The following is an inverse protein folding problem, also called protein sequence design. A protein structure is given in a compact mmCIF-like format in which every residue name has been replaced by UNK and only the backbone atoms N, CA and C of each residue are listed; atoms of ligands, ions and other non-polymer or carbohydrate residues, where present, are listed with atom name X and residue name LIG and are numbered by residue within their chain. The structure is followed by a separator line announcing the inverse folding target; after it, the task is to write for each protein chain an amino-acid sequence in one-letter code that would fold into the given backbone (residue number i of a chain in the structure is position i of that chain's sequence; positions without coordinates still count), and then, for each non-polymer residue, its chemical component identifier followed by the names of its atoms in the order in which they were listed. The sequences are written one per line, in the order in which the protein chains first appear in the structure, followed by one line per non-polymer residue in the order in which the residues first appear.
data_IF_064763890792
#
_entry.id   IF_064763890792
#
_cell.length_a   1.000
_cell.length_b   1.000
_cell.length_c   1.000
_cell.angle_alpha   90.00
_cell.angle_beta   90.00
_cell.angle_gamma   90.00
#
_symmetry.space_group_name_H-M   'P 1'
#
loop_
_entity.id
_entity.type
_entity.pdbx_description
1 polymer ?
#
# COMPACT_ATOMS: atom_id res chain seq x y z
N UNK A 1 76.43 -16.64 -10.45
CA UNK A 1 75.23 -16.77 -9.60
C UNK A 1 74.51 -16.32 -8.77
N UNK A 2 73.55 -17.10 -8.81
CA UNK A 2 71.86 -17.14 -9.19
C UNK A 2 71.49 -15.74 -8.17
N UNK A 3 70.64 -14.87 -8.97
CA UNK A 3 69.40 -14.24 -8.29
C UNK A 3 68.51 -15.36 -7.63
N UNK A 4 67.76 -14.91 -6.43
CA UNK A 4 66.58 -15.52 -5.77
C UNK A 4 65.40 -14.72 -6.08
N UNK A 5 64.48 -14.97 -7.08
CA UNK A 5 63.02 -14.85 -6.89
C UNK A 5 62.41 -15.47 -5.77
N UNK A 6 61.39 -14.93 -4.69
CA UNK A 6 60.84 -15.84 -3.60
C UNK A 6 58.99 -14.80 -4.44
N UNK A 7 58.62 -15.55 -4.68
CA UNK A 7 57.25 -15.27 -5.24
C UNK A 7 55.83 -16.23 -5.01
N UNK A 8 55.33 -16.54 -4.28
CA UNK A 8 53.57 -16.90 -4.69
C UNK A 8 53.14 -17.92 -2.99
N UNK A 9 53.15 -17.01 -1.88
CA UNK A 9 52.71 -17.62 -0.96
C UNK A 9 50.98 -16.87 -0.47
N UNK A 10 51.32 -15.46 -1.49
CA UNK A 10 50.36 -14.31 -0.86
C UNK A 10 48.94 -14.69 -1.38
N UNK A 11 48.66 -15.61 -2.77
CA UNK A 11 47.41 -15.26 -3.41
C UNK A 11 46.08 -16.52 -2.56
N UNK A 12 46.67 -17.13 -1.45
CA UNK A 12 46.05 -18.43 -1.15
C UNK A 12 44.95 -17.81 0.48
N UNK A 13 45.22 -16.74 0.78
CA UNK A 13 45.36 -16.09 1.83
C UNK A 13 44.19 -14.52 1.87
N UNK A 14 44.44 -14.21 0.64
CA UNK A 14 43.44 -13.21 0.49
C UNK A 14 42.19 -13.67 0.09
N UNK A 15 41.91 -14.55 -0.23
CA UNK A 15 40.53 -14.96 -0.85
C UNK A 15 39.47 -15.81 0.17
N UNK A 16 40.30 -15.92 2.19
CA UNK A 16 39.39 -16.26 2.87
C UNK A 16 39.31 -15.18 4.01
N UNK A 17 39.73 -13.75 3.75
CA UNK A 17 39.41 -12.85 4.16
C UNK A 17 38.54 -11.95 3.64
N UNK A 18 38.06 -12.41 2.59
CA UNK A 18 36.46 -11.42 2.00
C UNK A 18 35.65 -12.37 2.45
N UNK A 19 35.65 -13.42 2.33
CA UNK A 19 34.24 -14.11 3.03
C UNK A 19 33.79 -14.00 4.68
N UNK A 20 34.83 -13.01 5.58
CA UNK A 20 34.53 -13.12 7.01
C UNK A 20 33.80 -11.97 7.15
N UNK A 21 34.68 -10.83 6.18
CA UNK A 21 34.24 -9.50 6.59
C UNK A 21 32.50 -9.04 6.51
N UNK A 22 31.78 -10.36 5.74
CA UNK A 22 30.45 -10.13 5.46
C UNK A 22 29.63 -10.55 6.58
N UNK A 23 29.77 -11.22 7.29
CA UNK A 23 28.96 -11.92 8.86
C UNK A 23 28.77 -10.73 9.92
N UNK A 24 29.99 -9.97 10.10
CA UNK A 24 30.04 -8.94 11.19
C UNK A 24 28.96 -7.82 11.05
N UNK A 25 28.60 -7.58 10.43
CA UNK A 25 27.53 -6.23 10.37
C UNK A 25 26.18 -6.51 10.89
N UNK A 26 25.47 -8.27 11.12
CA UNK A 26 24.26 -8.53 11.75
C UNK A 26 24.54 -8.42 13.33
N UNK A 27 25.41 -7.73 13.81
CA UNK A 27 25.07 -7.87 15.74
C UNK A 27 25.17 -6.47 16.54
N UNK A 28 24.35 -6.54 17.18
CA UNK A 28 23.99 -5.61 18.14
C UNK A 28 23.57 -3.98 17.66
N UNK A 29 22.38 -3.82 17.31
CA UNK A 29 21.34 -2.35 17.46
C UNK A 29 20.36 -3.23 19.18
N UNK A 30 21.73 -2.67 20.42
CA UNK A 30 20.68 -2.54 21.25
C UNK A 30 19.45 -2.00 22.10
N UNK A 31 18.88 -2.65 22.75
CA UNK A 31 17.58 -1.83 22.99
C UNK A 31 17.96 -1.29 24.25
N UNK A 32 17.64 0.29 24.29
CA UNK A 32 17.78 0.98 24.90
C UNK A 32 16.08 0.89 25.98
N UNK A 33 16.07 0.38 26.92
CA UNK A 33 15.17 0.38 27.93
C UNK A 33 15.13 1.89 28.66
N UNK A 34 14.14 2.52 28.34
CA UNK A 34 13.99 3.45 29.25
C UNK A 34 13.02 3.50 30.06
N UNK A 35 12.84 2.89 31.43
CA UNK A 35 11.92 3.11 32.34
C UNK A 35 11.82 4.67 33.12
N UNK A 36 11.00 4.93 32.92
CA UNK A 36 10.43 5.78 33.92
C UNK A 36 8.72 6.19 33.66
N UNK A 37 8.33 6.51 35.15
CA UNK A 37 7.10 6.27 35.62
C UNK A 37 5.45 6.40 34.89
N UNK A 38 4.40 5.57 35.28
CA UNK A 38 3.46 5.59 35.36
C UNK A 38 2.76 6.75 35.28
N UNK A 39 1.93 7.23 34.24
CA UNK A 39 0.74 7.46 34.75
C UNK A 39 -0.33 7.00 34.04
N UNK A 40 -1.39 6.16 35.13
CA UNK A 40 -2.25 5.20 35.03
C UNK A 40 -3.45 5.78 34.31
N UNK A 41 -3.68 5.38 32.66
CA UNK A 41 -5.25 5.69 32.58
C UNK A 41 -5.13 4.18 31.55
N UNK A 42 -5.90 3.04 32.04
CA UNK A 42 -6.51 1.78 31.90
C UNK A 42 -6.23 2.30 29.93
N UNK A 43 -6.28 1.60 28.91
CA UNK A 43 -6.46 1.62 27.79
C UNK A 43 -8.04 0.89 28.11
N UNK A 44 -8.77 1.13 27.70
CA UNK A 44 -10.59 0.93 27.61
C UNK A 44 -10.55 0.54 26.25
N UNK A 45 -10.14 -1.02 25.67
CA UNK A 45 -10.84 -1.83 24.11
C UNK A 45 -10.72 -0.75 23.31
N UNK A 46 -9.75 -0.58 22.83
CA UNK A 46 -10.06 0.39 20.91
C UNK A 46 -10.65 -0.08 20.24
N UNK A 47 -11.56 -0.41 20.31
CA UNK A 47 -12.39 -0.94 18.91
C UNK A 47 -12.39 0.08 18.00
N UNK A 48 -12.04 0.36 17.51
CA UNK A 48 -12.29 1.72 16.70
C UNK A 48 -13.76 2.17 16.00
N UNK A 49 -14.12 2.73 16.76
CA UNK A 49 -15.11 2.69 16.79
C UNK A 49 -16.29 2.98 15.41
N UNK A 50 -17.53 2.75 14.54
CA UNK A 50 -18.34 3.42 13.83
C UNK A 50 -18.02 4.26 13.24
N UNK A 51 -17.31 4.89 12.10
CA UNK A 51 -17.09 6.05 11.49
C UNK A 51 -18.25 6.75 10.71
N UNK A 52 -18.77 7.96 11.36
CA UNK A 52 -20.30 8.55 10.81
C UNK A 52 -19.39 9.21 9.45
N UNK A 53 -20.56 9.08 8.02
CA UNK A 53 -20.26 9.62 6.93
C UNK A 53 -20.01 11.06 6.84
N UNK A 54 -19.20 11.48 6.21
CA UNK A 54 -19.04 12.65 5.96
C UNK A 54 -20.09 13.78 4.54
N UNK A 55 -20.61 14.40 4.39
CA UNK A 55 -21.56 14.85 3.25
C UNK A 55 -21.24 15.43 1.57
N UNK A 56 -19.79 15.91 1.89
CA UNK A 56 -19.13 16.54 1.09
C UNK A 56 -17.97 16.09 0.93
N UNK A 57 -17.05 16.14 -0.17
CA UNK A 57 -15.68 15.36 -0.59
C UNK A 57 -14.88 16.74 0.52
N UNK A 58 -15.04 17.81 1.11
CA UNK A 58 -14.29 18.09 1.87
C UNK A 58 -14.24 17.84 3.08
N UNK A 59 -15.58 17.47 3.96
CA UNK A 59 -15.94 16.78 4.96
C UNK A 59 -15.77 15.19 4.97
N UNK A 60 -15.44 14.33 3.76
CA UNK A 60 -15.30 12.77 4.04
C UNK A 60 -14.86 12.84 5.27
N UNK A 61 -14.84 11.69 5.85
CA UNK A 61 -14.52 10.83 7.70
C UNK A 61 -13.33 10.54 6.99
N UNK A 62 -12.64 9.90 7.92
CA UNK A 62 -11.19 9.35 7.53
C UNK A 62 -11.67 7.64 7.62
N UNK A 63 -11.50 7.04 7.24
CA UNK A 63 -11.71 5.42 7.10
C UNK A 63 -10.14 4.90 6.95
N UNK A 64 -10.00 3.84 8.01
CA UNK A 64 -8.67 3.26 8.55
C UNK A 64 -8.92 2.23 7.17
N UNK A 65 -8.18 1.58 6.41
CA UNK A 65 -8.03 0.37 5.88
C UNK A 65 -8.18 -0.88 6.52
N UNK A 66 -9.14 -1.94 6.43
CA UNK A 66 -10.12 -2.91 6.84
C UNK A 66 -11.39 -2.21 7.84
N UNK A 67 -11.03 -1.00 8.76
CA UNK A 67 -12.60 -0.32 9.26
C UNK A 67 -13.74 -0.40 8.72
N UNK A 68 -14.81 -0.43 9.31
CA UNK A 68 -16.28 -0.56 8.70
C UNK A 68 -16.63 1.03 9.17
N UNK A 69 -17.35 1.88 8.38
CA UNK A 69 -17.90 2.96 8.37
C UNK A 69 -19.23 2.81 8.15
N UNK A 70 -19.54 3.44 8.87
CA UNK A 70 -21.40 3.60 9.27
C UNK A 70 -21.87 4.84 8.53
N UNK A 71 -23.15 4.88 8.20
CA UNK A 71 -23.73 6.04 8.39
C UNK A 71 -24.98 6.51 8.64
N UNK A 72 -26.43 6.89 8.96
CA UNK A 72 -27.84 6.89 9.16
C UNK A 72 -28.05 8.06 7.82
N UNK A 73 -28.49 8.00 6.95
CA UNK A 73 -28.78 8.85 6.14
C UNK A 73 -30.37 8.73 5.44
N UNK A 74 -30.34 9.63 4.59
CA UNK A 74 -31.87 10.20 3.50
C UNK A 74 -31.47 9.53 2.90
N UNK A 75 -32.40 8.82 1.84
CA UNK A 75 -32.01 8.13 0.01
C UNK A 75 -32.05 9.86 -0.79
N UNK A 76 -31.09 9.53 -1.60
CA UNK A 76 -31.18 11.23 -2.39
C UNK A 76 -29.54 11.89 -1.72
N UNK A 77 -28.99 11.45 -0.36
CA UNK A 77 -27.99 12.28 0.33
C UNK A 77 -26.75 11.62 -0.63
N UNK A 78 -25.59 12.06 -0.71
CA UNK A 78 -24.16 11.95 -0.79
C UNK A 78 -23.29 11.93 0.26
N UNK A 79 -22.95 10.78 0.21
CA UNK A 79 -22.37 10.05 1.95
C UNK A 79 -20.70 10.00 0.97
N UNK A 80 -19.82 10.55 2.07
CA UNK A 80 -17.98 10.19 1.37
C UNK A 80 -17.07 9.90 2.70
N UNK A 81 -16.48 9.17 2.56
CA UNK A 81 -15.55 8.45 3.19
C UNK A 81 -14.14 8.90 2.30
N UNK A 82 -13.24 8.93 3.15
CA UNK A 82 -11.86 8.90 2.57
C UNK A 82 -10.50 8.23 2.90
N UNK A 83 -10.24 6.95 2.91
CA UNK A 83 -8.79 5.90 2.71
C UNK A 83 -7.86 6.47 2.50
N UNK A 84 -6.64 6.24 3.28
CA UNK A 84 -5.17 5.88 2.06
C UNK A 84 -5.44 4.47 1.52
N UNK A 85 -4.43 4.59 0.32
CA UNK A 85 -3.77 3.39 -0.11
C UNK A 85 -2.54 3.98 -0.60
N UNK A 86 -1.78 3.25 -0.51
CA UNK A 86 -0.04 2.79 -1.11
C UNK A 86 0.06 1.97 -2.29
N UNK A 87 1.16 2.37 -2.87
CA UNK A 87 2.15 1.73 -3.74
C UNK A 87 1.71 -0.05 -3.59
N UNK A 88 1.47 -0.33 -4.74
CA UNK A 88 1.49 -2.04 -4.83
C UNK A 88 0.28 -2.73 -4.07
N UNK A 89 -0.45 -1.42 -3.61
CA UNK A 89 -1.79 -2.05 -2.94
C UNK A 89 -2.97 -2.25 -3.92
N UNK A 90 -3.93 -3.28 -3.92
CA UNK A 90 -5.10 -3.20 -4.88
C UNK A 90 -6.58 -2.79 -3.51
N UNK A 91 -6.79 -1.69 -3.43
CA UNK A 91 -8.08 -1.63 -2.73
C UNK A 91 -9.13 -1.96 -3.19
N UNK A 92 -9.96 -2.70 -2.64
CA UNK A 92 -11.34 -3.09 -2.66
C UNK A 92 -12.55 -2.19 -1.43
N UNK A 93 -13.44 -1.48 -2.04
CA UNK A 93 -14.26 -0.26 -1.54
C UNK A 93 -15.20 -1.43 -1.46
N UNK A 94 -15.86 -1.69 -0.38
CA UNK A 94 -17.42 -2.25 -0.34
C UNK A 94 -18.41 -1.87 0.51
N UNK A 95 -19.66 -1.49 -0.21
CA UNK A 95 -20.72 -0.32 0.03
C UNK A 95 -22.04 -1.59 0.42
N UNK A 96 -22.34 -1.44 1.76
CA UNK A 96 -24.17 -2.07 1.98
C UNK A 96 -24.55 -0.96 2.61
N UNK A 97 -25.82 -0.67 1.50
CA UNK A 97 -26.95 0.05 1.85
C UNK A 97 -28.35 -0.77 2.54
N UNK A 98 -28.97 -0.71 3.46
CA UNK A 98 -29.70 -1.32 4.41
C UNK A 98 -30.95 -0.23 4.22
N UNK A 99 -32.04 -0.71 3.11
CA UNK A 99 -33.16 -0.74 2.71
C UNK A 99 -34.50 -0.39 3.72
N UNK A 100 -35.07 0.79 3.96
CA UNK A 100 -36.29 0.04 4.70
C UNK A 100 -37.40 -0.41 4.06
N UNK A 101 -38.34 -1.20 4.46
CA UNK A 101 -39.04 -2.51 3.98
C UNK A 101 -40.38 -1.64 3.60
N UNK A 102 -40.82 -0.85 4.07
CA UNK A 102 -42.47 -0.53 4.13
C UNK A 102 -42.40 0.44 3.33
N UNK A 103 -41.62 1.86 3.33
CA UNK A 103 -41.41 2.69 3.54
C UNK A 103 -41.44 3.26 1.63
N UNK A 104 -40.90 1.79 0.73
CA UNK A 104 -40.64 2.34 -0.79
C UNK A 104 -41.76 1.64 -1.34
N UNK A 105 -41.79 2.61 -2.35
CA UNK A 105 -42.80 2.35 -3.54
C UNK A 105 -42.54 1.99 -4.88
N UNK A 106 -41.17 1.90 -5.11
CA UNK A 106 -40.66 1.79 -6.19
C UNK A 106 -39.51 1.28 -6.48
N UNK A 107 -38.76 0.90 -7.31
CA UNK A 107 -37.02 0.66 -7.59
C UNK A 107 -36.59 2.00 -7.57
N UNK A 108 -35.03 1.75 -6.97
CA UNK A 108 -34.20 2.55 -6.92
C UNK A 108 -32.27 2.15 -7.59
N UNK A 109 -32.32 2.81 -7.99
CA UNK A 109 -30.47 2.76 -8.43
C UNK A 109 -29.31 3.29 -7.42
N UNK A 110 -28.60 3.08 -7.27
CA UNK A 110 -27.57 3.33 -6.18
C UNK A 110 -26.23 3.23 -6.30
N UNK A 111 -24.99 3.75 -6.36
CA UNK A 111 -24.48 3.79 -7.27
C UNK A 111 -22.54 4.35 -6.00
N UNK A 112 -21.50 3.39 -6.05
CA UNK A 112 -20.65 3.54 -5.60
C UNK A 112 -19.55 4.39 -6.41
N UNK A 113 -18.76 5.71 -6.30
CA UNK A 113 -17.62 5.84 -7.15
C UNK A 113 -16.54 6.24 -5.81
N UNK A 114 -15.14 5.64 -6.59
CA UNK A 114 -13.92 6.12 -5.53
C UNK A 114 -13.36 6.99 -6.91
N UNK A 115 -12.78 8.56 -6.16
CA UNK A 115 -11.98 9.03 -6.36
C UNK A 115 -10.63 9.54 -5.96
N UNK A 116 -9.70 9.73 -6.43
CA UNK A 116 -8.45 9.73 -5.99
C UNK A 116 -8.42 11.69 -5.60
N UNK A 117 -7.24 11.96 -4.67
CA UNK A 117 -6.95 13.60 -3.78
C UNK A 117 -6.80 14.26 -4.85
N UNK A 118 -6.97 14.09 -6.11
CA UNK A 118 -6.94 15.14 -7.37
C UNK A 118 -8.23 14.99 -7.97
N UNK A 119 -9.31 14.55 -7.55
CA UNK A 119 -10.80 14.20 -7.80
C UNK A 119 -11.50 13.34 -8.73
N UNK A 120 -10.32 12.71 -9.72
CA UNK A 120 -10.51 11.94 -10.69
C UNK A 120 -11.11 10.59 -10.10
N UNK A 121 -12.45 10.31 -11.10
CA UNK A 121 -12.75 9.36 -10.78
C UNK A 121 -11.71 7.99 -11.62
N UNK A 122 -11.73 7.17 -10.20
CA UNK A 122 -11.15 5.82 -10.92
C UNK A 122 -11.69 5.01 -11.08
N UNK A 123 -11.44 3.88 -12.06
CA UNK A 123 -12.20 2.68 -12.84
C UNK A 123 -12.19 1.64 -11.90
N UNK A 124 -12.97 0.86 -11.43
CA UNK A 124 -13.22 0.15 -11.21
C UNK A 124 -12.60 -1.61 -11.98
N UNK A 125 -12.12 -2.18 -12.15
CA UNK A 125 -11.67 -3.51 -12.86
C UNK A 125 -12.72 -4.44 -12.27
N UNK A 126 -13.62 -4.65 -11.15
CA UNK A 126 -14.15 -5.16 -10.86
C UNK A 126 -15.67 -5.15 -10.09
N UNK A 127 -16.10 -5.63 -9.55
CA UNK A 127 -17.12 -5.34 -8.90
C UNK A 127 -18.56 -4.78 -9.56
N UNK A 128 -19.60 -4.33 -8.58
CA UNK A 128 -20.76 -3.77 -8.99
C UNK A 128 -20.83 -2.17 -8.39
N UNK A 129 -20.50 -1.38 -9.36
CA UNK A 129 -20.44 -0.38 -8.70
C UNK A 129 -21.77 0.60 -8.93
N UNK A 130 -22.65 -0.02 -9.61
CA UNK A 130 -24.00 0.69 -9.72
C UNK A 130 -25.02 -0.66 -9.77
N UNK A 131 -25.97 -0.61 -8.90
CA UNK A 131 -27.16 -1.87 -8.64
C UNK A 131 -28.54 -1.05 -8.91
N UNK A 132 -29.53 -2.06 -9.26
CA UNK A 132 -30.76 -1.24 -8.85
C UNK A 132 -31.24 -2.29 -7.55
N UNK A 133 -31.88 -1.86 -6.87
CA UNK A 133 -32.84 -2.47 -5.61
C UNK A 133 -34.46 -2.41 -5.99
N UNK A 134 -34.65 -3.64 -6.29
CA UNK A 134 -36.10 -3.82 -6.34
C UNK A 134 -36.84 -2.88 -4.97
N UNK A 135 -38.18 -2.57 -5.19
CA UNK A 135 -39.14 -1.89 -4.52
C UNK A 135 -39.12 -2.92 -2.54
N UNK A 136 -38.99 -4.36 -2.63
CA UNK A 136 -39.29 -5.11 -1.55
C UNK A 136 -37.48 -5.84 -1.02
N UNK A 137 -36.30 -4.72 -1.92
CA UNK A 137 -35.20 -5.23 -1.94
C UNK A 137 -34.83 -4.81 -0.13
N UNK A 138 -34.18 -5.73 0.98
CA UNK A 138 -33.63 -5.16 1.99
C UNK A 138 -32.67 -5.07 2.22
N UNK A 139 -31.76 -5.03 1.14
CA UNK A 139 -30.54 -4.37 0.98
C UNK A 139 -30.06 -4.40 -0.51
N UNK A 140 -28.79 -3.17 -0.17
CA UNK A 140 -28.18 -3.18 -1.86
C UNK A 140 -26.43 -3.44 -1.11
N UNK A 141 -25.93 -4.27 -2.34
CA UNK A 141 -24.41 -4.32 -1.88
C UNK A 141 -23.54 -4.07 -3.29
N UNK A 142 -22.67 -3.03 -3.36
CA UNK A 142 -21.98 -2.12 -4.25
C UNK A 142 -20.49 -2.63 -3.88
N UNK A 143 -20.12 -2.84 -5.30
CA UNK A 143 -18.05 -3.12 -4.71
C UNK A 143 -17.55 -2.40 -5.72
N UNK A 144 -15.94 -1.78 -5.51
CA UNK A 144 -15.57 -0.69 -6.41
C UNK A 144 -14.03 -1.93 -6.37
N UNK A 145 -13.50 -3.22 -7.38
CA UNK A 145 -11.94 -3.63 -7.02
C UNK A 145 -10.97 -2.43 -7.93
N UNK A 146 -10.40 -1.63 -7.18
CA UNK A 146 -9.30 -0.80 -8.20
C UNK A 146 -8.34 -1.68 -8.60
N UNK A 147 -7.60 -0.77 -10.00
CA UNK A 147 -6.33 -0.97 -10.17
C UNK A 147 -5.32 -1.05 -9.11
N UNK A 148 -3.88 -1.66 -9.43
CA UNK A 148 -3.20 -1.72 -8.32
C UNK A 148 -2.69 -0.25 -8.37
N UNK A 149 -2.56 0.42 -7.40
CA UNK A 149 -1.84 1.74 -7.16
C UNK A 149 -0.33 1.52 -7.31
N UNK A 150 0.07 2.39 -8.52
CA UNK A 150 1.11 2.09 -8.85
C UNK A 150 1.94 3.35 -8.22
N UNK A 151 3.48 3.09 -7.93
CA UNK A 151 4.51 4.20 -7.52
C UNK A 151 4.64 5.21 -8.29
N UNK A 152 4.19 4.81 -9.69
CA UNK A 152 4.41 5.89 -10.34
C UNK A 152 3.85 5.81 -11.56
N UNK A 153 3.31 6.84 -12.66
CA UNK A 153 2.44 6.90 -13.84
C UNK A 153 2.94 7.67 -14.81
N UNK A 154 3.05 7.67 -16.31
CA UNK A 154 3.11 8.66 -17.05
C UNK A 154 1.88 9.91 -16.51
N UNK A 155 2.09 10.97 -17.51
CA UNK A 155 1.32 12.01 -17.17
C UNK A 155 0.07 12.01 -18.13
N UNK A 156 -0.26 11.03 -19.22
CA UNK A 156 -1.43 10.55 -19.96
C UNK A 156 -2.16 9.31 -19.21
N UNK A 157 -1.14 8.91 -18.42
CA UNK A 157 -1.86 7.43 -17.88
C UNK A 157 -2.97 8.10 -16.57
N UNK A 158 -3.95 7.16 -16.49
CA UNK A 158 -4.59 7.46 -15.68
C UNK A 158 -4.77 6.08 -14.08
N UNK A 159 -3.28 5.50 -14.51
CA UNK A 159 -3.33 4.45 -13.30
C UNK A 159 -3.26 4.55 -11.85
N UNK A 160 -3.92 4.25 -10.73
CA UNK A 160 -4.05 4.50 -9.34
C UNK A 160 -2.55 4.85 -8.93
N UNK A 161 -2.28 6.22 -8.06
CA UNK A 161 -1.46 6.22 -7.52
C UNK A 161 -1.36 6.37 -5.90
N UNK A 162 -0.41 6.91 -5.44
CA UNK A 162 -0.34 6.45 -4.05
C UNK A 162 -0.82 7.85 -3.37
N UNK A 163 -1.78 7.69 -2.13
CA UNK A 163 -2.25 8.85 -1.69
C UNK A 163 -3.68 8.82 -1.17
N UNK A 164 -4.69 9.84 -1.32
CA UNK A 164 -5.88 9.94 -0.53
C UNK A 164 -6.81 9.21 -1.65
N UNK A 165 -7.61 8.51 -0.93
CA UNK A 165 -8.92 7.95 -1.88
C UNK A 165 -10.29 7.81 -1.20
N UNK A 166 -11.24 8.84 -2.00
CA UNK A 166 -12.61 8.85 -1.77
C UNK A 166 -13.63 8.49 -2.13
N UNK A 167 -14.23 7.86 -1.27
CA UNK A 167 -15.58 7.31 -1.95
C UNK A 167 -16.68 8.10 -1.62
N UNK A 168 -17.63 7.80 -3.08
CA UNK A 168 -18.52 8.80 -2.85
C UNK A 168 -19.92 7.85 -2.92
N UNK A 169 -20.65 7.31 -1.93
CA UNK A 169 -21.74 6.71 -2.05
C UNK A 169 -23.53 8.01 -2.32
N UNK A 170 -24.20 7.36 -3.28
CA UNK A 170 -25.37 8.22 -3.32
C UNK A 170 -26.51 7.25 -4.39
N UNK A 171 -27.63 7.51 -4.46
CA UNK A 171 -28.69 7.03 -5.33
C UNK A 171 -28.79 7.64 -6.58
N UNK A 172 -28.83 7.35 -8.18
CA UNK A 172 -28.67 8.16 -8.97
C UNK A 172 -30.27 7.86 -10.16
N UNK A 173 -30.74 6.92 -9.30
CA UNK A 173 -32.01 7.01 -9.96
C UNK A 173 -33.06 6.80 -8.41
N UNK A 174 -33.60 8.00 -8.12
CA UNK A 174 -34.68 7.57 -7.28
C UNK A 174 -36.26 8.07 -6.94
N UNK A 175 -37.18 7.98 -6.88
CA UNK A 175 -38.68 8.43 -7.37
C UNK A 175 -38.63 9.38 -6.35
N UNK A 176 -39.23 10.41 -6.65
CA UNK A 176 -39.19 11.70 -5.71
C UNK A 176 -40.56 10.94 -4.56
N UNK A 177 -40.79 10.37 -4.45
CA UNK A 177 -41.77 9.80 -3.49
C UNK A 177 -41.00 9.07 -2.31
N UNK A 178 -39.74 8.40 -2.51
CA UNK A 178 -38.58 7.90 -1.82
C UNK A 178 -38.05 8.77 -1.70
N UNK A 179 -37.64 10.39 -2.06
CA UNK A 179 -36.30 10.61 -1.57
C UNK A 179 -36.77 11.13 0.07
N UNK A 180 -35.71 11.35 0.77
CA UNK A 180 -35.48 11.76 2.33
C UNK A 180 -36.08 10.29 3.02
N UNK A 181 -36.33 8.93 2.47
CA UNK A 181 -36.22 8.09 3.18
C UNK A 181 -35.09 7.70 3.88
N UNK A 182 -34.85 6.90 5.69
CA UNK A 182 -34.06 6.97 6.52
C UNK A 182 -33.23 5.38 5.72
N UNK A 183 -32.27 5.57 5.42
CA UNK A 183 -31.13 4.42 5.18
C UNK A 183 -29.91 4.03 5.94
N UNK A 184 -30.01 2.73 6.09
CA UNK A 184 -28.39 2.62 6.63
C UNK A 184 -27.31 2.41 5.83
N UNK A 185 -26.09 2.43 5.95
CA UNK A 185 -25.01 1.91 5.09
C UNK A 185 -23.78 2.03 5.95
N UNK A 186 -23.07 0.65 5.39
CA UNK A 186 -22.04 0.21 5.96
C UNK A 186 -20.92 0.27 4.99
N UNK A 187 -19.80 0.88 4.95
CA UNK A 187 -18.77 0.81 3.68
C UNK A 187 -17.41 0.21 4.07
N UNK A 188 -16.92 -0.32 3.67
CA UNK A 188 -15.40 -0.60 4.42
C UNK A 188 -14.41 -0.37 2.72
N UNK A 189 -13.14 -0.22 2.76
CA UNK A 189 -12.17 -0.25 2.49
C UNK A 189 -10.98 -1.49 2.43
N UNK A 190 -10.87 -2.33 1.76
CA UNK A 190 -9.56 -3.27 2.06
C UNK A 190 -8.70 -3.66 1.39
N UNK A 191 -7.43 -3.27 1.84
CA UNK A 191 -6.13 -3.60 0.82
C UNK A 191 -5.99 -4.82 0.78
N UNK A 192 -5.50 -4.84 -0.25
CA UNK A 192 -4.48 -6.39 -1.17
C UNK A 192 -3.26 -6.23 -1.53
N UNK A 193 -2.31 -6.19 -0.94
CA UNK A 193 -1.26 -6.76 -1.60
C UNK A 193 -1.12 -7.32 -2.54
N UNK A 194 -0.50 -6.68 -3.78
CA UNK A 194 -0.21 -7.60 -5.08
C UNK A 194 0.87 -8.46 -5.19
N UNK A 195 2.21 -8.03 -4.19
CA UNK A 195 3.43 -8.20 -4.07
C UNK A 195 4.65 -7.44 -5.08
N UNK A 196 5.83 -8.35 -5.16
CA UNK A 196 6.58 -7.64 -5.98
C UNK A 196 6.52 -7.80 -6.94
N UNK A 197 5.90 -8.25 -7.27
CA UNK A 197 5.96 -8.42 -9.34
C UNK A 197 4.96 -7.72 -10.02
N UNK A 198 4.30 -6.54 -9.01
CA UNK A 198 3.68 -5.33 -9.13
C UNK A 198 4.29 -4.22 -9.06
N UNK A 199 5.89 -4.17 -8.30
CA UNK A 199 6.59 -3.13 -8.45
C UNK A 199 6.95 -2.47 -9.66
N UNK A 200 7.18 -1.34 -9.69
CA UNK A 200 7.79 -0.63 -11.30
C UNK A 200 8.82 -0.03 -10.17
N UNK A 201 9.96 0.25 -11.16
CA UNK A 201 10.95 1.34 -11.04
C UNK A 201 10.49 2.82 -10.55
N UNK A 202 10.20 3.61 -9.75
CA UNK A 202 10.17 4.53 -9.44
C UNK A 202 9.08 5.33 -8.49
N UNK A 203 9.19 6.06 -8.46
CA UNK A 203 8.40 7.05 -6.28
C UNK A 203 7.83 8.04 -7.18
N UNK A 204 6.74 8.55 -6.97
CA UNK A 204 6.10 9.81 -7.40
C UNK A 204 6.97 10.70 -5.99
N UNK A 205 7.04 12.08 -6.27
CA UNK A 205 8.15 13.03 -5.40
C UNK A 205 6.75 13.53 -4.36
N UNK A 206 5.73 12.85 -4.58
CA UNK A 206 4.90 13.52 -3.00
C UNK A 206 3.40 12.71 -3.75
N UNK A 207 2.74 12.02 -2.19
CA UNK A 207 1.94 11.58 -2.47
C UNK A 207 0.57 12.30 -3.21
N UNK A 208 -0.69 11.89 -3.50
CA UNK A 208 -1.81 12.51 -4.11
C UNK A 208 -2.64 12.70 -2.78
N UNK A 209 -2.11 13.54 -1.98
CA UNK A 209 -2.72 14.02 -1.26
C UNK A 209 -3.57 15.66 -0.66
N UNK A 210 -4.89 16.02 -0.81
CA UNK A 210 -5.26 16.99 -1.15
C UNK A 210 -4.67 18.69 -0.37
N UNK A 211 -4.39 19.25 -1.31
CA UNK A 211 -3.00 20.32 -1.46
C UNK A 211 -2.07 20.36 -1.32
N UNK A 212 -1.16 19.16 -1.99
CA UNK A 212 0.09 18.61 -2.65
C UNK A 212 0.44 20.07 -3.93
N UNK A 213 -0.52 19.68 -4.81
CA UNK A 213 -0.57 20.88 -5.85
C UNK A 213 -0.37 22.25 -6.00
N UNK A 214 -0.92 22.83 -4.57
CA UNK A 214 -0.86 23.79 -4.22
C UNK A 214 0.69 24.26 -3.38
N UNK A 215 1.12 23.14 -2.49
CA UNK A 215 2.30 23.23 -2.66
C UNK A 215 3.50 23.68 -3.02
N UNK A 216 3.41 23.09 -4.23
CA UNK A 216 4.74 22.82 -5.50
C UNK A 216 4.75 24.08 -6.27
N UNK A 217 3.92 25.15 -5.92
CA UNK A 217 3.54 26.21 -6.90
C UNK A 217 4.02 27.33 -5.74
N UNK A 218 4.08 27.09 -4.43
CA UNK A 218 4.52 28.11 -3.36
C UNK A 218 5.73 27.97 -2.76
N UNK A 219 6.67 27.70 -3.19
CA UNK A 219 8.12 27.94 -3.45
C UNK A 219 8.58 29.39 -3.37
N UNK A 220 6.98 30.14 -3.50
CA UNK A 220 7.56 31.73 -3.57
C UNK A 220 6.69 32.22 -2.51
N UNK A 221 6.67 31.77 -1.48
CA UNK A 221 6.00 32.63 -0.31
C UNK A 221 4.22 32.54 0.22
N UNK A 222 3.43 31.96 1.26
CA UNK A 222 2.59 32.04 1.83
C UNK A 222 1.51 31.92 1.34
N UNK A 223 0.76 30.58 2.23
CA UNK A 223 -0.35 30.67 3.17
C UNK A 223 -0.73 29.72 3.58
N UNK A 224 -1.03 29.21 4.95
CA UNK A 224 -1.74 27.95 5.40
C UNK A 224 -3.10 28.10 5.00
N UNK A 225 -3.20 27.11 3.71
CA UNK A 225 -4.49 26.75 2.95
C UNK A 225 -5.20 25.77 4.56
N UNK A 226 -6.88 25.96 4.37
CA UNK A 226 -7.64 25.11 5.43
C UNK A 226 -7.25 23.66 5.06
N UNK A 227 -6.41 23.14 5.96
CA UNK A 227 -6.28 21.63 5.90
C UNK A 227 -7.44 20.80 5.58
N UNK A 228 -7.80 20.11 4.28
CA UNK A 228 -8.93 18.91 4.40
C UNK A 228 -8.58 17.97 4.89
N UNK A 229 -9.66 16.93 5.49
CA UNK A 229 -9.41 15.73 6.12
C UNK A 229 -9.02 15.11 5.40
N UNK A 230 -7.51 14.56 5.51
CA UNK A 230 -6.95 13.65 4.98
C UNK A 230 -6.70 12.70 5.97
N UNK A 231 -7.44 11.43 5.13
CA UNK A 231 -7.24 10.25 5.61
C UNK A 231 -5.44 10.39 5.89
N UNK A 232 -4.91 10.21 7.09
CA UNK A 232 -3.44 10.12 7.93
C UNK A 232 -2.55 9.19 6.64
N UNK A 233 -1.41 9.42 7.36
CA UNK A 233 -0.58 8.44 6.43
C UNK A 233 -0.61 7.50 6.84
N UNK A 234 -1.00 6.03 5.72
CA UNK A 234 -0.86 4.85 6.60
C UNK A 234 -0.29 4.39 7.43
N UNK A 235 -0.98 3.44 8.06
CA UNK A 235 0.15 3.18 9.23
C UNK A 235 2.01 2.85 9.18
N UNK A 236 1.76 2.02 7.95
CA UNK A 236 3.35 1.70 7.34
C UNK A 236 3.75 3.10 6.70
N UNK A 237 3.72 4.43 6.78
CA UNK A 237 3.70 5.40 6.04
C UNK A 237 3.74 5.64 4.26
N UNK A 238 3.96 6.44 3.32
CA UNK A 238 3.69 6.25 2.31
C UNK A 238 5.01 5.84 1.84
N UNK A 239 5.28 4.91 0.71
CA UNK A 239 6.24 4.10 0.36
C UNK A 239 6.89 3.17 1.52
N UNK A 240 6.07 2.19 2.04
CA UNK A 240 6.81 1.47 2.54
C UNK A 240 8.02 0.10 1.73
N UNK A 241 7.98 0.52 0.74
CA UNK A 241 8.61 -0.53 -0.29
C UNK A 241 10.75 -0.39 -0.80
N UNK A 242 11.10 0.02 0.61
CA UNK A 242 12.57 -0.39 -0.07
C UNK A 242 13.01 -1.88 0.17
N UNK A 243 12.18 -2.94 1.32
CA UNK A 243 11.99 -4.04 1.52
C UNK A 243 10.70 -4.89 0.68
N UNK A 244 10.99 -6.29 -0.54
CA UNK A 244 9.93 -6.53 -1.22
C UNK A 244 10.08 -7.86 -1.38
N UNK A 245 9.14 -8.41 -1.45
CA UNK A 245 9.39 -9.89 -2.08
C UNK A 245 10.70 -10.30 -3.34
N UNK A 246 10.55 -9.05 -4.04
CA UNK A 246 11.73 -8.50 -4.71
C UNK A 246 12.84 -9.17 -4.54
N UNK A 247 13.35 -8.33 -3.04
CA UNK A 247 14.35 -8.95 -2.26
C UNK A 247 15.07 -10.57 -2.20
N UNK A 248 13.79 -10.93 -1.56
CA UNK A 248 13.96 -12.61 -1.34
C UNK A 248 14.41 -13.43 -2.63
N UNK A 249 13.81 -13.13 -3.82
CA UNK A 249 14.28 -13.73 -4.54
C UNK A 249 15.63 -13.27 -5.62
N UNK A 250 16.00 -11.97 -5.71
CA UNK A 250 17.06 -11.12 -5.94
C UNK A 250 18.52 -11.91 -5.36
N UNK A 251 18.09 -11.73 -3.67
CA UNK A 251 19.08 -12.06 -3.10
C UNK A 251 19.15 -13.87 -2.78
N UNK A 252 18.27 -14.00 -2.88
CA UNK A 252 17.98 -15.82 -3.14
C UNK A 252 18.79 -16.62 -4.25
N UNK A 253 18.43 -15.99 -5.29
CA UNK A 253 18.93 -16.13 -6.59
C UNK A 253 20.48 -15.52 -6.35
N UNK A 254 21.20 -14.44 -6.23
CA UNK A 254 22.09 -14.67 -5.97
C UNK A 254 23.00 -15.23 -5.15
N UNK A 255 22.51 -15.64 -4.24
CA UNK A 255 23.26 -16.87 -3.11
C UNK A 255 23.44 -18.00 -3.72
N UNK A 256 22.42 -18.33 -4.37
CA UNK A 256 21.84 -20.07 -5.32
C UNK A 256 23.13 -20.03 -6.56
N UNK A 257 23.51 -18.78 -7.10
CA UNK A 257 24.66 -18.30 -7.97
C UNK A 257 25.88 -18.40 -7.80
N UNK A 258 25.85 -17.68 -7.01
CA UNK A 258 27.52 -17.96 -5.75
C UNK A 258 27.66 -19.71 -5.29
N UNK A 259 26.74 -19.93 -4.79
CA UNK A 259 26.71 -21.34 -4.42
C UNK A 259 27.22 -22.28 -5.44
N UNK A 260 26.44 -21.90 -6.59
CA UNK A 260 26.66 -22.86 -7.74
C UNK A 260 28.14 -22.54 -8.57
N UNK A 261 28.81 -21.59 -8.24
CA UNK A 261 29.68 -21.01 -9.04
C UNK A 261 30.94 -21.92 -8.04
N UNK A 262 30.58 -21.66 -6.80
CA UNK A 262 31.99 -22.48 -6.07
C UNK A 262 31.97 -23.70 -6.08
N UNK A 263 30.88 -24.27 -5.96
CA UNK A 263 30.61 -25.90 -6.24
C UNK A 263 31.51 -26.14 -7.92
N UNK A 264 31.43 -25.40 -8.71
CA UNK A 264 31.71 -25.76 -10.34
C UNK A 264 32.81 -25.23 -10.20
N UNK A 265 33.37 -24.10 -9.52
CA UNK A 265 34.75 -23.86 -9.56
C UNK A 265 35.77 -25.00 -8.84
N UNK A 266 35.00 -25.55 -7.74
CA UNK A 266 35.64 -26.75 -6.72
C UNK A 266 36.31 -27.91 -7.53
N UNK A 267 34.78 -28.54 -8.34
CA UNK A 267 35.04 -29.09 -9.24
C UNK A 267 35.81 -29.28 -10.22
N UNK A 268 35.93 -28.06 -10.86
CA UNK A 268 36.58 -28.00 -12.16
C UNK A 268 38.44 -27.58 -11.63
N UNK A 269 38.71 -27.53 -10.61
CA UNK A 269 40.35 -27.01 -9.79
C UNK A 269 40.94 -28.50 -10.25
N UNK A 270 40.07 -29.31 -10.26
CA UNK A 270 41.11 -30.64 -10.11
C UNK A 270 42.12 -30.85 -9.04
N UNK A 271 42.33 -31.99 -8.49
CA UNK A 271 43.59 -32.25 -7.25
C UNK A 271 44.44 -31.84 -8.19
N UNK A 272 45.16 -31.01 -7.20
CA UNK A 272 46.29 -30.50 -7.74
C UNK A 272 47.68 -30.92 -7.77
N UNK A 273 48.65 -30.37 -8.54
CA UNK A 273 49.79 -31.21 -9.06
C UNK A 273 49.95 -32.14 -7.42
N UNK A 274 50.54 -33.21 -7.70
CA UNK A 274 51.27 -34.03 -6.60
C UNK A 274 52.84 -33.35 -6.40
N UNK A 275 52.65 -33.25 -5.07
CA UNK A 275 54.16 -32.41 -4.60
C UNK A 275 54.99 -33.25 -4.75
N UNK A 276 55.21 -34.51 -5.67
CA UNK A 276 56.12 -34.95 -5.31
C UNK A 276 56.86 -35.35 -7.15
N UNK A 277 56.70 -34.13 -7.77
CA UNK A 277 57.62 -34.24 -8.86
C UNK A 277 59.05 -33.37 -8.89
N UNK A 278 60.00 -34.27 -8.94
CA UNK A 278 61.55 -33.69 -8.91
C UNK A 278 61.93 -33.16 -10.32
N UNK A 279 62.33 -31.95 -10.02
CA UNK A 279 62.61 -31.23 -10.94
C UNK A 279 63.25 -32.09 -12.25
N UNK A 280 62.92 -32.07 -13.26
CA UNK A 280 63.40 -32.63 -15.16
C UNK A 280 64.85 -32.00 -14.68
N UNK A 281 65.58 -32.91 -15.24
CA UNK A 281 67.53 -32.41 -14.93
C UNK A 281 67.45 -31.11 -16.19
#
# INVERSE_FOLDING_TARGET
MRTNLRRTHGARRALTGALLAGLTLLTSAGAAAADDPSASASPIDDGSGPTEAGTTFRTATALDQGQTGTARASAGDYLYWVFPADAGQRPTVEATVKLPSSARSSTSTWQIDVYDGLRRRQACMYGHQTRKAAADAASVELSCVLRTVRSWSEPWASDPLPGSYYIRLTAVDLPAADLGLPVGVEVKAVPKEQGGAHDVDGTLSEPLVPGVSVASADDAGASAAPRVPSAGEPEDGWASGWWTDRWLWTVGGGALAALAAVFGYSLTRGRGRPAHVPPGV
#
